data_IF_334762444527
#
_entry.id   IF_334762444527
#
_cell.length_a   1.000
_cell.length_b   1.000
_cell.length_c   1.000
_cell.angle_alpha   90.00
_cell.angle_beta   90.00
_cell.angle_gamma   90.00
#
_symmetry.space_group_name_H-M   'P 1'
#
loop_
_entity.id
_entity.type
_entity.pdbx_description
1 polymer ?
#
# COMPACT_ATOMS: atom_id res chain seq x y z
N UNK A 1 -23.87 26.15 -17.11
CA UNK A 1 -23.39 25.61 -15.57
C UNK A 1 -24.04 27.18 -15.47
N UNK A 2 -25.21 27.93 -14.98
CA UNK A 2 -25.36 29.58 -14.39
C UNK A 2 -24.72 29.88 -13.38
N UNK A 3 -24.10 31.18 -13.11
CA UNK A 3 -23.45 31.69 -12.14
C UNK A 3 -23.77 31.83 -10.84
N UNK A 4 -24.14 31.13 -9.66
CA UNK A 4 -24.82 30.98 -8.54
C UNK A 4 -25.05 32.69 -7.78
N UNK A 5 -25.87 32.92 -7.83
CA UNK A 5 -25.49 34.48 -6.84
C UNK A 5 -25.71 34.15 -5.82
N UNK A 6 -24.18 34.85 -5.49
CA UNK A 6 -23.63 34.78 -3.90
C UNK A 6 -24.46 35.83 -2.81
N UNK A 7 -24.93 36.74 -3.49
CA UNK A 7 -25.81 37.78 -2.43
C UNK A 7 -26.83 36.88 -1.98
N UNK A 8 -27.67 36.51 -3.33
CA UNK A 8 -28.83 36.18 -2.85
C UNK A 8 -28.86 34.73 -1.54
N UNK A 9 -27.58 33.52 -1.63
CA UNK A 9 -27.10 33.07 -0.41
C UNK A 9 -26.81 33.68 0.90
N UNK A 10 -26.55 34.96 0.65
CA UNK A 10 -26.26 35.80 1.80
C UNK A 10 -27.57 36.48 2.78
N UNK A 11 -28.40 36.96 1.55
CA UNK A 11 -29.41 36.92 2.28
C UNK A 11 -30.38 36.47 2.60
N UNK A 12 -30.43 34.93 2.46
CA UNK A 12 -31.39 33.82 2.79
C UNK A 12 -30.93 33.72 3.90
N UNK A 13 -29.76 33.54 4.36
CA UNK A 13 -28.66 32.88 5.63
C UNK A 13 -29.11 34.32 6.41
N UNK A 14 -29.03 35.16 5.95
CA UNK A 14 -29.13 36.84 7.07
C UNK A 14 -30.75 36.33 7.49
N UNK A 15 -31.56 36.60 6.78
CA UNK A 15 -33.06 36.07 7.25
C UNK A 15 -33.50 34.39 7.80
N UNK A 16 -32.28 33.65 8.24
CA UNK A 16 -32.25 32.68 8.92
C UNK A 16 -33.37 31.46 8.10
N UNK A 17 -33.19 31.67 6.66
CA UNK A 17 -34.04 30.68 5.80
C UNK A 17 -32.60 30.13 5.25
N UNK A 18 -32.00 29.04 6.62
CA UNK A 18 -31.18 28.04 5.90
C UNK A 18 -31.44 27.25 4.79
N UNK A 19 -33.18 26.16 4.65
CA UNK A 19 -33.50 25.09 4.25
C UNK A 19 -33.48 26.03 2.61
N UNK A 20 -34.15 27.42 2.26
CA UNK A 20 -34.59 28.21 0.95
C UNK A 20 -32.55 28.61 0.57
N UNK A 21 -31.32 28.65 1.09
CA UNK A 21 -30.57 28.60 0.59
C UNK A 21 -29.92 27.55 0.26
N UNK A 22 -30.33 26.17 0.65
CA UNK A 22 -29.76 25.15 0.62
C UNK A 22 -30.54 24.29 -0.53
N UNK A 23 -31.66 24.70 -0.74
CA UNK A 23 -32.42 24.14 -1.87
C UNK A 23 -32.15 24.88 -3.19
N UNK A 24 -31.98 26.75 -3.18
CA UNK A 24 -31.46 27.56 -4.04
C UNK A 24 -30.14 27.00 -4.78
N UNK A 25 -29.24 26.47 -4.46
CA UNK A 25 -27.89 25.86 -4.11
C UNK A 25 -27.75 24.36 -5.04
N UNK A 26 -28.76 23.93 -4.77
CA UNK A 26 -29.29 22.84 -5.61
C UNK A 26 -30.01 22.64 -6.81
N UNK A 27 -31.06 23.71 -6.98
CA UNK A 27 -31.67 24.38 -8.13
C UNK A 27 -30.69 24.94 -9.29
N UNK A 28 -29.75 25.66 -8.29
CA UNK A 28 -28.63 26.62 -9.29
C UNK A 28 -27.06 25.17 -10.27
N UNK A 29 -27.69 24.43 -10.20
CA UNK A 29 -26.44 23.30 -10.05
C UNK A 29 -25.23 22.81 -9.45
N UNK A 30 -25.05 23.64 -8.38
CA UNK A 30 -23.87 23.19 -7.47
C UNK A 30 -23.77 21.45 -6.88
N UNK A 31 -22.76 20.67 -7.43
CA UNK A 31 -22.20 19.90 -6.33
C UNK A 31 -22.51 19.85 -4.50
N UNK A 32 -22.68 18.85 -3.81
CA UNK A 32 -22.47 19.02 -2.64
C UNK A 32 -21.17 20.02 -2.24
N UNK A 33 -20.36 19.19 -2.65
CA UNK A 33 -18.94 20.10 -1.86
C UNK A 33 -18.58 21.14 -2.49
N UNK A 34 -19.20 21.68 -3.66
CA UNK A 34 -19.25 23.60 -4.23
C UNK A 34 -20.25 23.98 -3.41
N UNK A 35 -21.39 23.12 -2.89
CA UNK A 35 -22.60 23.89 -1.49
C UNK A 35 -22.00 24.37 -0.54
N UNK A 36 -21.52 23.30 0.20
CA UNK A 36 -20.38 23.55 1.16
C UNK A 36 -19.74 24.51 1.57
N UNK A 37 -18.88 24.54 0.67
CA UNK A 37 -17.46 25.60 0.05
C UNK A 37 -18.21 27.14 -0.11
N UNK A 38 -19.17 27.27 -0.45
CA UNK A 38 -20.02 28.38 -0.97
C UNK A 38 -20.50 28.95 0.45
N UNK A 39 -21.40 27.69 1.21
CA UNK A 39 -21.79 27.89 2.47
C UNK A 39 -20.66 28.69 3.36
N UNK A 40 -19.86 27.95 3.56
CA UNK A 40 -18.03 28.44 4.14
C UNK A 40 -17.86 29.77 3.96
N UNK A 41 -18.11 30.21 2.49
CA UNK A 41 -17.35 31.75 1.98
C UNK A 41 -18.59 32.55 2.47
N UNK A 42 -19.73 32.12 2.98
CA UNK A 42 -20.62 32.89 2.87
C UNK A 42 -20.96 33.39 4.93
N UNK A 43 -19.97 32.77 5.40
CA UNK A 43 -19.60 32.95 7.34
C UNK A 43 -20.45 31.92 7.85
N UNK A 44 -21.01 30.61 7.03
CA UNK A 44 -21.27 29.31 8.09
C UNK A 44 -19.82 28.72 8.08
N UNK A 45 -19.73 27.90 9.41
CA UNK A 45 -18.57 26.82 10.14
C UNK A 45 -18.45 26.07 9.06
N UNK A 46 -17.46 25.20 8.91
CA UNK A 46 -17.39 24.24 7.28
C UNK A 46 -18.05 22.86 7.56
N UNK A 47 -18.51 22.66 9.31
CA UNK A 47 -18.95 21.61 9.85
C UNK A 47 -20.60 21.58 9.82
N UNK A 48 -20.89 23.22 10.04
CA UNK A 48 -22.25 23.37 10.06
C UNK A 48 -22.97 23.52 8.42
N UNK A 49 -22.26 24.21 7.65
CA UNK A 49 -22.26 23.97 6.33
C UNK A 49 -22.58 22.44 5.60
N UNK A 50 -21.43 21.79 6.55
CA UNK A 50 -21.96 20.01 6.25
C UNK A 50 -23.40 19.69 6.14
N UNK A 51 -23.06 19.47 7.70
CA UNK A 51 -24.32 18.91 7.98
C UNK A 51 -25.71 19.76 7.58
N UNK A 52 -25.85 20.92 7.54
CA UNK A 52 -27.03 21.46 6.77
C UNK A 52 -26.95 20.88 4.83
N UNK A 53 -25.96 20.84 4.68
CA UNK A 53 -25.79 19.92 2.98
C UNK A 53 -26.06 18.51 2.89
N UNK A 54 -25.80 17.55 4.24
CA UNK A 54 -26.17 16.19 4.56
C UNK A 54 -27.47 15.70 4.94
N UNK A 55 -27.92 17.24 5.75
CA UNK A 55 -29.10 16.46 6.72
C UNK A 55 -30.81 17.28 5.52
N UNK A 56 -30.27 18.35 4.88
CA UNK A 56 -31.55 18.91 4.04
C UNK A 56 -31.94 17.82 3.12
N UNK A 57 -33.40 17.84 3.17
CA UNK A 57 -34.11 17.13 2.24
C UNK A 57 -34.22 17.55 1.06
N UNK A 58 -33.74 18.85 0.53
CA UNK A 58 -33.67 19.08 -0.37
C UNK A 58 -32.20 18.09 -1.27
N UNK A 59 -31.52 17.32 -0.56
CA UNK A 59 -30.46 16.33 -0.78
C UNK A 59 -29.86 15.21 -0.84
N UNK A 60 -31.74 14.66 -0.87
CA UNK A 60 -31.89 13.10 0.27
C UNK A 60 -31.63 12.22 -0.93
N UNK A 61 -32.36 12.90 -2.04
CA UNK A 61 -32.02 11.99 -3.13
C UNK A 61 -30.10 11.06 -3.84
N UNK A 62 -29.36 12.67 -3.56
CA UNK A 62 -28.14 12.44 -3.56
C UNK A 62 -27.52 11.27 -2.31
N UNK A 63 -28.28 12.05 -1.04
CA UNK A 63 -27.85 10.58 -0.09
C UNK A 63 -28.35 8.92 -0.14
N UNK A 64 -29.41 8.98 -0.94
CA UNK A 64 -30.44 7.81 -1.59
C UNK A 64 -29.59 6.96 -2.03
N UNK A 65 -29.00 7.84 -3.28
CA UNK A 65 -27.87 7.03 -4.22
C UNK A 65 -26.24 6.69 -3.53
N UNK A 66 -25.83 7.60 -2.68
CA UNK A 66 -24.70 7.39 -1.96
C UNK A 66 -24.46 5.87 -0.84
N UNK A 67 -25.94 5.83 -0.28
CA UNK A 67 -26.21 5.09 0.56
C UNK A 67 -26.84 3.63 -0.01
N UNK A 68 -27.44 3.47 -1.27
CA UNK A 68 -27.01 2.58 -2.41
C UNK A 68 -25.93 1.79 -3.14
N UNK A 69 -24.91 3.19 -3.59
CA UNK A 69 -24.18 2.24 -3.82
C UNK A 69 -22.96 2.02 -2.55
N UNK A 70 -23.00 2.41 -1.15
CA UNK A 70 -22.45 1.56 -0.33
C UNK A 70 -22.83 0.54 -0.18
N UNK A 71 -24.26 0.77 0.08
CA UNK A 71 -24.74 -0.92 0.38
C UNK A 71 -24.15 -1.70 -0.94
N UNK A 72 -24.32 -1.88 -1.95
CA UNK A 72 -24.11 -2.41 -3.23
C UNK A 72 -22.51 -2.61 -2.75
N UNK A 73 -21.67 -1.74 -2.54
CA UNK A 73 -20.50 -1.99 -2.15
C UNK A 73 -19.96 -3.31 -1.29
N UNK A 74 -20.90 -2.95 -0.41
CA UNK A 74 -20.64 -4.11 1.03
C UNK A 74 -21.39 -5.46 0.47
N UNK A 75 -22.57 -5.15 -0.23
CA UNK A 75 -22.74 -6.87 -0.65
C UNK A 75 -22.17 -7.17 -1.91
N UNK A 76 -21.27 -6.46 -2.31
CA UNK A 76 -20.69 -7.01 -3.49
C UNK A 76 -18.67 -7.73 -2.58
N UNK A 77 -18.86 -6.71 -1.12
CA UNK A 77 -17.45 -7.84 -0.42
C UNK A 77 -18.03 -8.76 0.30
N UNK A 78 -18.89 -8.41 1.06
CA UNK A 78 -19.83 -9.98 1.22
C UNK A 78 -20.26 -10.56 0.68
N UNK A 79 -20.19 -10.17 -0.42
CA UNK A 79 -20.30 -11.42 -1.61
C UNK A 79 -18.93 -12.40 -1.98
N UNK A 80 -18.43 -11.39 -1.96
CA UNK A 80 -16.39 -11.58 -1.60
C UNK A 80 -16.29 -12.31 -0.80
N UNK A 81 -16.78 -12.63 0.37
CA UNK A 81 -16.37 -13.17 1.98
C UNK A 81 -15.48 -14.26 1.39
N UNK A 82 -14.09 -13.89 1.85
CA UNK A 82 -13.41 -14.53 1.82
C UNK A 82 -13.87 -15.91 1.84
N UNK A 83 -12.82 -16.71 0.61
CA UNK A 83 -13.43 -17.68 0.39
C UNK A 83 -12.32 -18.80 1.58
N UNK A 84 -13.04 -20.42 1.85
CA UNK A 84 -12.90 -20.55 2.96
C UNK A 84 -11.76 -21.25 2.67
N UNK A 85 -11.33 -21.37 1.09
CA UNK A 85 -9.47 -21.64 1.08
C UNK A 85 -8.96 -20.48 1.43
N UNK A 86 -9.07 -19.28 1.61
CA UNK A 86 -8.37 -17.78 2.51
C UNK A 86 -8.18 -18.10 3.68
N UNK A 87 -9.01 -19.06 4.69
CA UNK A 87 -8.76 -19.15 6.03
C UNK A 87 -7.49 -20.18 6.33
N UNK A 88 -6.98 -21.00 5.23
CA UNK A 88 -6.41 -21.64 5.32
C UNK A 88 -4.42 -21.58 5.50
N UNK A 89 -3.55 -21.67 6.10
CA UNK A 89 -2.53 -20.91 6.34
C UNK A 89 -1.23 -22.12 6.09
N UNK A 90 -0.67 -22.16 5.78
CA UNK A 90 -0.64 -21.76 3.84
C UNK A 90 -1.83 -22.29 3.18
N UNK A 91 -2.32 -21.67 2.06
CA UNK A 91 -3.19 -22.28 1.40
C UNK A 91 -2.86 -23.30 0.47
N UNK A 92 -3.46 -24.72 0.16
CA UNK A 92 -2.82 -25.39 -0.98
C UNK A 92 -3.22 -24.79 -2.51
N UNK A 93 -1.82 -24.56 -3.18
CA UNK A 93 -1.93 -24.33 -4.78
C UNK A 93 -2.07 -25.56 -5.27
N UNK A 94 -2.57 -25.59 -6.74
CA UNK A 94 -2.27 -26.72 -7.52
C UNK A 94 -1.48 -26.20 -9.01
N UNK A 95 -0.38 -26.37 -8.96
CA UNK A 95 0.89 -26.23 -10.38
C UNK A 95 0.62 -27.62 -10.99
N UNK A 96 0.62 -27.41 -12.40
CA UNK A 96 0.37 -28.16 -13.05
C UNK A 96 1.59 -28.79 -13.47
N UNK A 97 1.87 -29.98 -13.69
CA UNK A 97 2.67 -31.21 -14.12
C UNK A 97 3.13 -31.07 -15.68
N UNK A 98 4.23 -31.01 -16.42
CA UNK A 98 4.56 -30.77 -17.70
C UNK A 98 5.24 -32.59 -17.99
N UNK A 99 5.08 -33.10 -18.97
CA UNK A 99 5.31 -34.26 -19.41
C UNK A 99 4.51 -35.80 -19.17
N UNK A 100 3.58 -35.62 -18.12
CA UNK A 100 2.65 -36.84 -17.60
C UNK A 100 1.52 -37.21 -18.69
N UNK A 101 2.02 -37.08 -19.62
CA UNK A 101 1.43 -37.84 -20.89
C UNK A 101 -0.55 -37.55 -20.71
N UNK A 102 -1.21 -36.73 -19.53
CA UNK A 102 -2.22 -36.43 -19.06
C UNK A 102 -2.45 -34.95 -18.39
N UNK A 103 -3.64 -34.38 -17.95
CA UNK A 103 -3.46 -33.40 -16.86
C UNK A 103 -3.80 -33.66 -15.96
N UNK A 104 -2.13 -33.76 -15.18
CA UNK A 104 -1.75 -33.35 -14.18
C UNK A 104 -1.31 -32.37 -13.32
N UNK A 105 -1.62 -32.20 -12.07
CA UNK A 105 -1.45 -30.97 -11.15
C UNK A 105 -1.04 -31.86 -9.81
N UNK A 106 0.15 -30.95 -9.56
CA UNK A 106 0.60 -31.00 -8.01
C UNK A 106 -0.12 -30.42 -7.10
N UNK A 107 -1.04 -30.47 -5.89
CA UNK A 107 -0.60 -30.19 -4.66
C UNK A 107 0.32 -29.43 -4.13
N UNK A 108 0.48 -28.33 -3.74
CA UNK A 108 1.59 -27.96 -3.30
C UNK A 108 1.60 -26.59 -2.42
N UNK A 109 2.04 -26.57 -1.09
CA UNK A 109 1.60 -25.30 -0.07
C UNK A 109 1.92 -23.63 -0.89
N UNK A 110 1.39 -22.91 -0.81
CA UNK A 110 1.62 -21.36 -1.60
C UNK A 110 2.05 -20.51 -0.37
N UNK A 111 2.45 -20.03 -0.09
CA UNK A 111 2.98 -18.65 0.59
C UNK A 111 2.47 -17.53 -0.18
N UNK A 112 1.30 -17.11 0.92
CA UNK A 112 0.41 -15.88 0.24
C UNK A 112 1.37 -14.89 0.17
N UNK A 113 1.33 -14.35 -1.11
CA UNK A 113 1.81 -12.89 -1.42
C UNK A 113 0.45 -11.72 -1.16
N UNK A 114 -0.60 -12.09 -1.97
CA UNK A 114 -2.25 -11.63 -2.22
C UNK A 114 -2.88 -12.01 -2.28
N UNK A 115 -4.22 -11.71 -2.55
CA UNK A 115 -5.43 -12.79 -2.42
C UNK A 115 -5.28 -13.80 -3.54
N UNK A 116 -4.86 -13.34 -4.75
CA UNK A 116 -4.96 -14.14 -5.98
C UNK A 116 -3.26 -14.96 -6.29
N UNK A 117 -1.95 -14.11 -5.24
CA UNK A 117 -0.58 -14.34 -5.87
C UNK A 117 0.27 -15.46 -4.91
N UNK A 118 0.69 -16.30 -4.93
CA UNK A 118 1.53 -16.69 -4.01
C UNK A 118 3.25 -17.40 -4.39
N UNK A 119 3.70 -17.77 -3.66
CA UNK A 119 5.11 -17.91 -3.95
C UNK A 119 4.74 -19.58 -3.87
N UNK A 120 5.21 -20.13 -5.00
CA UNK A 120 5.30 -21.73 -4.84
C UNK A 120 6.13 -22.20 -3.72
N UNK A 121 5.49 -23.35 -3.18
CA UNK A 121 6.57 -23.84 -2.03
C UNK A 121 6.85 -25.47 -2.34
N UNK A 122 8.41 -25.87 -2.68
CA UNK A 122 8.49 -27.29 -2.60
C UNK A 122 7.65 -28.65 -1.78
N UNK A 123 7.40 -29.48 -2.57
CA UNK A 123 6.97 -30.66 -1.51
C UNK A 123 8.01 -30.99 -0.76
N UNK A 124 7.63 -31.92 0.14
CA UNK A 124 9.08 -32.37 1.01
C UNK A 124 10.00 -33.57 -0.30
N UNK A 125 9.31 -34.34 -0.86
CA UNK A 125 9.49 -35.16 -2.31
C UNK A 125 9.73 -34.97 -3.56
N UNK A 126 9.66 -33.39 -3.75
CA UNK A 126 9.69 -32.64 -4.61
C UNK A 126 10.85 -32.88 -5.31
N UNK A 127 11.32 -33.70 -6.56
CA UNK A 127 12.74 -33.92 -7.17
C UNK A 127 12.38 -33.20 -8.65
N UNK A 128 13.54 -32.47 -8.94
CA UNK A 128 13.46 -31.41 -10.27
C UNK A 128 13.96 -32.74 -11.60
N UNK A 129 14.39 -33.77 -11.18
CA UNK A 129 14.86 -34.69 -11.95
C UNK A 129 13.77 -35.97 -12.27
N UNK A 130 12.73 -35.86 -11.42
CA UNK A 130 11.45 -36.91 -11.55
C UNK A 130 10.14 -36.11 -11.76
N UNK A 131 9.77 -34.85 -11.98
CA UNK A 131 9.35 -33.99 -11.95
C UNK A 131 9.48 -32.46 -12.84
N UNK A 132 8.50 -32.63 -13.80
CA UNK A 132 8.93 -31.18 -14.17
C UNK A 132 7.39 -30.10 -13.66
N UNK A 133 8.06 -28.95 -13.03
CA UNK A 133 6.41 -28.46 -13.28
C UNK A 133 6.31 -26.88 -13.80
N UNK A 134 5.01 -26.83 -14.31
CA UNK A 134 4.38 -25.49 -15.01
C UNK A 134 5.64 -24.30 -14.32
N UNK A 135 5.52 -24.18 -13.09
CA UNK A 135 6.19 -22.66 -12.02
C UNK A 135 7.21 -24.02 -10.73
N UNK A 136 8.15 -23.73 -11.18
CA UNK A 136 9.31 -24.41 -10.40
C UNK A 136 8.33 -23.60 -8.34
N UNK A 137 9.17 -24.56 -7.79
CA UNK A 137 9.28 -23.92 -6.35
C UNK A 137 10.12 -22.74 -6.35
N UNK A 138 9.29 -21.54 -5.37
CA UNK A 138 10.42 -20.51 -5.22
C UNK A 138 9.91 -19.48 -6.35
N UNK A 139 9.25 -19.95 -7.01
CA UNK A 139 8.51 -18.75 -8.66
C UNK A 139 7.35 -18.16 -7.50
N UNK A 140 6.58 -16.70 -8.04
CA UNK A 140 5.49 -16.06 -7.84
C UNK A 140 4.57 -15.94 -8.86
N UNK A 141 3.60 -16.88 -8.20
CA UNK A 141 2.39 -17.19 -9.83
C UNK A 141 1.28 -16.17 -9.29
N UNK A 142 -0.10 -16.16 -10.19
CA UNK A 142 -1.21 -15.84 -10.23
C UNK A 142 -1.80 -16.73 -10.24
N UNK A 143 -2.66 -16.83 -9.07
CA UNK A 143 -3.71 -18.62 -8.69
C UNK A 143 -4.75 -17.63 -9.34
N UNK A 144 -5.53 -18.62 -9.63
CA UNK A 144 -7.20 -18.20 -10.51
C UNK A 144 -8.04 -19.47 -9.10
N UNK A 145 -8.58 -19.09 -8.74
CA UNK A 145 -9.89 -19.51 -7.69
C UNK A 145 -10.97 -20.64 -8.64
N UNK A 146 -10.47 -22.19 -8.55
CA UNK A 146 -11.51 -23.24 -9.22
C UNK A 146 -12.28 -24.07 -8.18
N UNK A 147 -13.71 -24.20 -8.26
CA UNK A 147 -14.34 -25.16 -7.70
C UNK A 147 -14.18 -26.75 -8.35
N UNK A 148 -13.88 -27.81 -7.72
CA UNK A 148 -13.82 -28.80 -7.81
C UNK A 148 -14.83 -29.79 -7.36
N UNK A 149 -15.01 -30.85 -7.99
CA UNK A 149 -15.73 -31.87 -7.29
C UNK A 149 -15.30 -32.55 -5.57
N UNK A 150 -13.96 -31.91 -5.31
CA UNK A 150 -13.01 -32.13 -4.22
C UNK A 150 -12.89 -30.57 -3.26
N UNK A 151 -13.60 -29.87 -3.66
CA UNK A 151 -13.64 -28.67 -2.93
C UNK A 151 -12.69 -27.40 -3.57
N UNK A 152 -12.76 -26.36 -3.20
CA UNK A 152 -12.40 -25.43 -3.67
C UNK A 152 -10.84 -24.76 -3.68
N UNK A 153 -10.22 -25.16 -4.91
CA UNK A 153 -8.94 -24.93 -5.43
C UNK A 153 -8.22 -23.24 -5.66
N UNK A 154 -6.98 -23.31 -5.58
CA UNK A 154 -5.88 -22.28 -6.17
C UNK A 154 -5.39 -23.07 -7.24
N UNK A 155 -5.55 -22.42 -8.54
CA UNK A 155 -4.44 -23.17 -9.51
C UNK A 155 -3.82 -22.32 -10.32
N UNK A 156 -2.46 -22.52 -9.93
CA UNK A 156 -1.44 -21.43 -11.27
C UNK A 156 -1.84 -21.06 -12.34
N UNK A 157 -2.05 -20.51 -12.93
CA UNK A 157 -2.50 -19.82 -14.42
C UNK A 157 -1.14 -19.04 -14.45
N UNK A 158 -0.43 -17.85 -14.03
CA UNK A 158 0.35 -17.38 -14.92
C UNK A 158 1.11 -17.26 -13.43
N UNK A 159 2.77 -17.14 -14.65
CA UNK A 159 4.01 -16.18 -13.32
C UNK A 159 3.40 -14.88 -13.17
N UNK A 160 3.37 -14.71 -12.11
CA UNK A 160 3.28 -13.17 -11.59
C UNK A 160 4.81 -12.12 -12.11
N UNK A 161 4.05 -11.51 -13.23
CA UNK A 161 4.94 -9.93 -13.66
C UNK A 161 5.16 -9.43 -12.21
N UNK A 162 6.50 -9.34 -11.42
CA UNK A 162 6.52 -8.48 -10.74
C UNK A 162 6.27 -6.94 -11.78
N UNK A 163 5.87 -5.86 -11.50
CA UNK A 163 5.61 -4.83 -12.31
C UNK A 163 6.97 -4.79 -12.56
N UNK A 164 7.01 -4.24 -13.59
CA UNK A 164 8.43 -3.85 -14.65
C UNK A 164 9.23 -2.95 -13.86
N UNK A 165 8.08 -1.84 -12.97
CA UNK A 165 8.99 -1.13 -12.82
C UNK A 165 9.69 -1.14 -11.63
N UNK A 166 9.51 -2.16 -11.00
CA UNK A 166 10.27 -3.22 -9.42
C UNK A 166 11.11 -4.07 -10.35
N UNK A 167 11.41 -4.86 -11.38
CA UNK A 167 12.31 -5.22 -12.35
C UNK A 167 13.26 -4.02 -12.40
N UNK A 168 13.64 -3.41 -12.86
CA UNK A 168 14.60 -2.42 -13.32
C UNK A 168 15.04 -1.14 -12.63
N UNK A 169 14.24 -1.18 -10.98
CA UNK A 169 14.14 0.01 -10.55
C UNK A 169 15.81 -0.20 -9.43
N UNK A 170 16.70 0.88 -9.29
CA UNK A 170 17.88 0.78 -8.52
C UNK A 170 16.90 0.97 -7.01
N UNK A 171 17.63 0.25 -5.94
CA UNK A 171 16.72 0.65 -4.63
C UNK A 171 16.45 1.81 -4.22
N UNK A 172 16.91 3.12 -4.62
CA UNK A 172 16.07 4.00 -4.06
C UNK A 172 14.68 4.03 -4.21
N UNK A 173 14.16 3.25 -5.15
CA UNK A 173 12.29 3.92 -5.70
C UNK A 173 11.69 2.79 -4.71
N UNK A 174 12.32 2.59 -3.41
CA UNK A 174 11.31 1.82 -2.86
C UNK A 174 10.31 3.27 -1.83
N UNK A 175 11.06 4.37 -2.00
CA UNK A 175 10.45 5.68 -1.53
C UNK A 175 9.46 6.03 -2.86
N UNK A 176 9.44 5.37 -4.00
CA UNK A 176 8.59 5.70 -5.52
C UNK A 176 7.54 4.92 -5.37
N UNK A 177 7.66 3.48 -4.54
CA UNK A 177 6.61 2.29 -5.06
C UNK A 177 5.91 2.73 -3.80
N UNK A 178 6.20 3.04 -2.42
CA UNK A 178 5.62 3.69 -1.47
C UNK A 178 4.61 4.96 -1.67
N UNK A 179 5.31 6.11 -3.01
CA UNK A 179 4.51 6.80 -3.45
C UNK A 179 3.37 6.91 -4.44
N UNK A 180 3.17 5.81 -5.11
CA UNK A 180 2.25 5.46 -6.09
C UNK A 180 0.92 4.65 -5.12
N UNK A 181 1.44 3.73 -4.16
CA UNK A 181 0.40 3.12 -3.44
C UNK A 181 -0.64 3.53 -2.72
N UNK A 182 0.29 5.03 -1.99
CA UNK A 182 -0.61 5.62 -0.78
C UNK A 182 -1.29 6.46 -1.14
N UNK A 183 -1.46 7.16 -2.69
CA UNK A 183 -2.47 7.76 -2.77
C UNK A 183 -2.45 9.45 -2.38
N UNK A 184 -1.20 9.81 -2.26
CA UNK A 184 -0.75 11.44 -2.16
C UNK A 184 -0.27 11.76 -3.28
N UNK A 185 -1.37 12.94 -3.52
CA UNK A 185 -0.89 13.82 -4.98
C UNK A 185 0.77 14.42 -4.72
N UNK A 186 1.17 15.37 -5.90
CA UNK A 186 2.50 15.23 -6.16
C UNK A 186 2.65 16.61 -5.17
N UNK A 187 3.22 17.14 -3.91
CA UNK A 187 4.71 18.42 -3.95
C UNK A 187 5.83 17.92 -4.70
N UNK A 188 5.76 19.29 -5.29
CA UNK A 188 6.74 19.64 -5.83
C UNK A 188 7.75 20.49 -5.30
N UNK A 189 8.85 19.86 -4.38
CA UNK A 189 9.51 21.28 -3.53
C UNK A 189 10.52 20.98 -4.30
N UNK A 190 10.90 22.11 -4.79
CA UNK A 190 12.20 22.96 -5.06
C UNK A 190 13.06 23.03 -3.30
N UNK A 191 14.23 22.96 -3.30
CA UNK A 191 14.85 22.64 -2.07
C UNK A 191 14.83 24.47 -1.65
N UNK A 192 15.21 24.58 -0.51
CA UNK A 192 15.33 26.74 -0.20
C UNK A 192 16.45 27.17 -1.37
N UNK A 193 17.06 26.54 -2.07
CA UNK A 193 18.30 27.13 -3.01
C UNK A 193 17.58 26.53 -4.67
N UNK A 194 16.21 26.18 -4.67
CA UNK A 194 15.85 25.96 -6.38
C UNK A 194 16.56 24.82 -6.63
N UNK A 195 16.81 23.66 -5.87
CA UNK A 195 17.74 22.57 -6.72
C UNK A 195 16.73 21.37 -6.03
N UNK A 196 16.62 20.51 -7.33
CA UNK A 196 15.80 19.21 -7.13
C UNK A 196 16.84 17.87 -6.30
N UNK A 197 16.58 17.28 -5.85
CA UNK A 197 16.79 16.37 -4.81
C UNK A 197 16.13 15.15 -4.90
N UNK A 198 17.53 13.79 -4.57
CA UNK A 198 16.26 12.56 -4.74
C UNK A 198 17.04 12.12 -3.13
N UNK A 199 15.86 11.52 -2.69
CA UNK A 199 16.13 10.72 -1.56
C UNK A 199 16.70 9.07 -2.04
N UNK A 200 17.72 8.72 -0.64
CA UNK A 200 18.53 7.53 -0.75
C UNK A 200 17.30 6.31 0.11
N UNK A 201 17.11 5.50 -0.03
CA UNK A 201 16.95 4.40 0.82
C UNK A 201 18.26 3.58 1.59
N UNK A 202 18.59 3.60 2.24
CA UNK A 202 19.57 2.94 2.69
C UNK A 202 19.51 1.73 4.09
N UNK A 203 19.37 0.57 3.41
CA UNK A 203 19.44 -0.71 4.37
C UNK A 203 20.87 -0.32 5.07
N UNK A 204 21.17 -0.24 6.43
CA UNK A 204 22.29 -0.58 7.52
C UNK A 204 22.42 -1.94 7.98
N UNK A 205 23.10 -2.55 7.43
CA UNK A 205 23.54 -3.67 8.58
C UNK A 205 24.21 -3.28 9.37
N UNK A 206 24.05 -3.63 10.72
CA UNK A 206 25.28 -3.70 11.78
C UNK A 206 27.04 -4.19 11.45
N UNK A 207 27.63 -2.85 11.56
CA UNK A 207 28.77 -3.05 11.02
C UNK A 207 29.45 -2.98 13.20
N UNK A 208 29.73 -3.85 13.56
CA UNK A 208 30.88 -4.24 14.50
C UNK A 208 30.75 -2.94 15.26
N UNK A 209 29.52 -2.34 16.23
CA UNK A 209 29.99 -2.06 17.54
C UNK A 209 30.04 -0.46 17.47
N UNK A 210 29.60 -0.05 16.50
CA UNK A 210 29.92 1.39 15.90
C UNK A 210 28.57 2.06 15.53
N UNK A 211 28.31 3.11 16.43
CA UNK A 211 27.15 3.94 15.83
C UNK A 211 27.27 4.23 14.47
N UNK A 212 26.64 3.94 13.66
CA UNK A 212 26.85 4.69 11.73
C UNK A 212 26.05 5.87 12.19
N UNK A 213 25.17 6.61 13.16
CA UNK A 213 24.69 7.55 13.61
C UNK A 213 25.82 8.99 13.86
N UNK A 214 26.99 8.47 14.80
CA UNK A 214 27.72 8.91 14.90
C UNK A 214 29.27 9.32 13.96
N UNK A 215 29.19 8.62 12.38
CA UNK A 215 29.97 8.75 11.79
C UNK A 215 29.16 9.31 10.94
N UNK A 216 28.05 9.35 10.39
CA UNK A 216 27.52 10.20 9.56
C UNK A 216 26.54 11.59 9.89
N UNK A 217 26.69 12.05 10.93
CA UNK A 217 25.92 12.79 11.96
C UNK A 217 26.68 13.75 12.26
N UNK A 218 27.62 14.51 11.64
CA UNK A 218 28.32 15.63 12.16
C UNK A 218 27.71 16.47 13.78
N UNK A 219 28.09 16.42 14.43
CA UNK A 219 27.70 17.17 16.43
C UNK A 219 27.23 17.99 16.29
N UNK A 220 25.78 17.87 16.43
CA UNK A 220 24.80 18.31 16.50
C UNK A 220 23.62 17.99 17.21
N UNK A 221 23.98 17.00 18.17
CA UNK A 221 23.07 16.47 19.49
C UNK A 221 22.02 17.34 20.05
N UNK A 222 20.89 17.01 19.04
CA UNK A 222 19.08 17.97 20.01
C UNK A 222 19.06 16.01 20.76
N UNK A 223 18.33 16.43 22.39
CA UNK A 223 18.63 15.09 23.16
C UNK A 223 17.52 14.18 22.62
N UNK A 224 17.61 13.23 22.42
CA UNK A 224 17.22 12.09 22.03
C UNK A 224 17.45 11.18 23.31
N UNK A 225 16.28 10.69 23.71
CA UNK A 225 15.99 10.18 25.10
C UNK A 225 17.29 9.22 25.40
N UNK A 226 17.51 8.53 26.24
CA UNK A 226 18.25 7.70 26.96
C UNK A 226 18.02 6.33 26.18
N UNK A 227 19.00 5.30 26.23
CA UNK A 227 19.25 4.22 25.46
C UNK A 227 18.08 3.78 25.68
N UNK A 228 16.61 3.00 25.39
CA UNK A 228 16.30 1.64 25.79
C UNK A 228 16.79 0.83 24.95
N UNK A 229 17.69 0.10 25.33
CA UNK A 229 18.95 -0.85 24.80
C UNK A 229 17.76 -2.18 23.93
N UNK A 230 17.97 -2.36 22.44
CA UNK A 230 17.48 -2.87 21.75
C UNK A 230 16.40 -2.35 20.56
N UNK A 231 17.67 -1.95 19.94
CA UNK A 231 16.87 -1.97 18.40
C UNK A 231 17.86 -2.83 17.33
N UNK A 232 17.75 -3.82 17.86
CA UNK A 232 17.29 -5.51 17.33
C UNK A 232 15.89 -5.62 17.74
N UNK A 233 15.10 -5.64 16.61
CA UNK A 233 13.93 -6.37 17.02
C UNK A 233 14.12 -7.78 16.28
N UNK A 234 13.88 -8.57 17.52
CA UNK A 234 14.84 -9.50 17.81
C UNK A 234 13.84 -10.91 17.06
N UNK A 235 13.37 -10.42 16.14
CA UNK A 235 12.76 -10.92 14.97
C UNK A 235 13.02 -10.63 12.88
N UNK A 236 14.32 -10.50 12.65
CA UNK A 236 14.42 -10.52 11.59
C UNK A 236 13.87 -8.86 10.37
N UNK A 237 13.86 -7.80 11.55
CA UNK A 237 13.09 -6.50 11.00
C UNK A 237 14.12 -5.49 10.55
N UNK A 238 14.44 -5.02 9.62
CA UNK A 238 15.36 -3.85 9.36
C UNK A 238 14.39 -2.79 9.60
N UNK A 239 15.19 -1.54 10.25
CA UNK A 239 14.66 -0.16 10.17
C UNK A 239 14.66 0.56 8.58
N UNK A 240 13.81 1.06 8.06
CA UNK A 240 13.88 2.10 6.88
C UNK A 240 13.73 3.56 7.49
N UNK A 241 14.74 4.16 6.84
CA UNK A 241 14.78 5.64 7.39
C UNK A 241 14.65 6.14 6.14
N UNK A 242 12.80 6.67 5.99
CA UNK A 242 12.34 7.06 4.97
C UNK A 242 11.91 8.62 5.86
N UNK A 243 12.48 9.79 5.34
CA UNK A 243 11.90 10.89 5.25
C UNK A 243 12.34 12.07 4.45
N UNK A 244 11.53 11.67 3.03
CA UNK A 244 11.57 12.63 1.83
C UNK A 244 11.20 14.34 2.48
N UNK A 245 10.89 14.59 3.55
CA UNK A 245 10.55 16.09 3.84
C UNK A 245 11.34 17.11 4.75
N UNK A 246 11.98 16.14 5.72
CA UNK A 246 12.14 16.51 7.08
C UNK A 246 13.56 16.80 7.10
N UNK A 247 14.76 16.60 6.08
CA UNK A 247 16.04 16.13 6.24
C UNK A 247 16.50 15.42 7.23
N UNK A 248 15.80 15.16 8.75
CA UNK A 248 15.76 14.81 10.06
C UNK A 248 16.06 13.08 9.71
N UNK A 249 17.09 12.25 9.93
CA UNK A 249 17.11 10.68 10.24
C UNK A 249 16.21 10.23 11.30
N UNK A 250 14.73 9.80 10.69
CA UNK A 250 14.07 8.82 11.36
C UNK A 250 12.56 9.89 12.37
N UNK A 251 12.35 10.86 11.34
CA UNK A 251 10.92 11.55 11.70
C UNK A 251 9.62 10.60 11.97
N UNK A 252 10.02 9.75 11.11
CA UNK A 252 8.71 8.66 10.76
C UNK A 252 10.04 7.12 10.58
N UNK A 253 10.48 6.82 11.22
CA UNK A 253 11.02 5.24 10.94
C UNK A 253 9.94 4.23 10.52
N UNK A 254 10.28 3.90 9.78
CA UNK A 254 9.30 2.43 9.22
C UNK A 254 10.10 1.12 9.34
N UNK A 255 9.90 0.09 10.40
CA UNK A 255 10.31 -1.04 10.86
C UNK A 255 9.50 -1.71 9.46
N UNK A 256 10.39 -2.87 8.82
CA UNK A 256 9.87 -4.02 7.95
C UNK A 256 10.24 -5.23 7.63
N UNK A 257 9.44 -6.40 8.29
CA UNK A 257 10.48 -7.82 7.88
C UNK A 257 10.72 -8.23 6.25
N UNK A 258 12.73 -8.39 6.74
CA UNK A 258 12.96 -8.95 5.59
C UNK A 258 13.28 -10.18 5.12
N UNK A 259 13.11 -11.48 4.37
CA UNK A 259 13.15 -12.41 4.10
C UNK A 259 13.80 -12.47 3.19
N UNK A 260 14.79 -13.89 3.00
CA UNK A 260 15.99 -13.80 1.71
C UNK A 260 15.76 -15.32 1.49
N UNK A 261 15.15 -15.96 0.42
CA UNK A 261 15.42 -17.17 0.12
C UNK A 261 16.37 -17.16 -1.04
N UNK A 262 16.84 -18.44 -1.82
CA UNK A 262 17.42 -18.82 -2.86
C UNK A 262 17.35 -17.48 -4.38
N UNK A 263 15.88 -17.32 -4.78
CA UNK A 263 15.72 -16.32 -6.05
C UNK A 263 14.95 -14.89 -5.26
N UNK A 264 14.85 -14.84 -4.34
CA UNK A 264 13.71 -13.86 -4.16
C UNK A 264 13.96 -13.21 -2.58
N UNK A 265 13.97 -12.29 -2.27
CA UNK A 265 14.18 -10.97 -1.11
C UNK A 265 12.41 -10.69 -1.28
N UNK A 266 11.76 -11.05 -0.07
CA UNK A 266 10.63 -10.13 0.39
C UNK A 266 10.74 -9.04 1.80
N UNK A 267 10.32 -8.37 1.31
CA UNK A 267 9.68 -7.20 2.17
C UNK A 267 8.21 -7.34 2.87
N UNK A 268 7.94 -7.19 3.90
CA UNK A 268 7.02 -6.97 4.62
C UNK A 268 6.63 -6.64 6.16
N UNK A 269 5.63 -7.00 6.80
CA UNK A 269 5.09 -6.14 7.71
C UNK A 269 5.52 -4.67 8.25
N UNK A 270 4.67 -3.91 7.13
CA UNK A 270 5.51 -2.31 7.52
C UNK A 270 5.14 -1.47 8.69
N UNK A 271 5.56 -1.36 9.14
CA UNK A 271 5.13 -0.21 10.78
C UNK A 271 5.52 1.06 10.57
N UNK A 272 4.99 1.48 11.44
CA UNK A 272 5.31 3.28 11.27
C UNK A 272 4.57 3.76 12.52
N UNK A 273 5.54 3.85 13.84
CA UNK A 273 5.17 4.74 14.57
C UNK A 273 4.08 3.71 15.35
N UNK A 274 4.31 2.36 15.30
CA UNK A 274 3.38 1.45 16.14
C UNK A 274 2.43 0.90 15.54
N UNK A 275 2.25 1.62 14.31
CA UNK A 275 0.82 1.45 13.26
C UNK A 275 1.57 0.33 12.32
N UNK A 276 0.27 -0.82 12.20
CA UNK A 276 0.74 -1.33 10.74
C UNK A 276 0.00 -0.67 9.69
N UNK A 277 1.19 -0.76 8.40
CA UNK A 277 0.68 0.06 7.36
C UNK A 277 0.41 -1.23 6.39
N UNK A 278 -0.81 -0.19 5.70
CA UNK A 278 -1.47 -1.44 4.65
C UNK A 278 -0.89 -1.60 3.57
N UNK A 279 0.85 -1.41 2.93
CA UNK A 279 1.59 -1.89 2.11
C UNK A 279 1.68 -3.59 2.24
N UNK A 280 1.54 -3.94 1.29
CA UNK A 280 1.52 -5.34 1.06
C UNK A 280 3.10 -5.77 0.57
N UNK A 281 3.23 -7.01 1.17
CA UNK A 281 4.94 -7.34 0.99
C UNK A 281 5.12 -6.89 -0.38
N UNK A 282 6.63 -6.36 -0.70
CA UNK A 282 7.54 -6.17 -1.92
C UNK A 282 8.65 -7.74 -1.92
N UNK A 283 8.52 -7.78 -3.11
CA UNK A 283 9.29 -8.96 -3.59
C UNK A 283 10.58 -8.31 -4.96
N UNK A 284 11.45 -8.98 -4.39
CA UNK A 284 12.80 -8.62 -5.20
C UNK A 284 13.18 -9.56 -6.14
N UNK A 285 13.66 -9.91 -7.12
CA UNK A 285 14.69 -10.48 -7.95
C UNK A 285 15.95 -10.56 -6.68
N UNK A 286 16.49 -12.00 -6.00
CA UNK A 286 17.98 -12.02 -5.15
C UNK A 286 19.40 -11.78 -5.85
N UNK A 287 19.09 -11.83 -6.70
CA UNK A 287 20.58 -11.70 -7.69
C UNK A 287 20.57 -9.75 -7.93
N UNK A 288 19.55 -9.33 -8.75
CA UNK A 288 19.46 -7.76 -8.53
C UNK A 288 19.45 -7.55 -7.26
N UNK A 289 19.10 -7.31 -6.26
CA UNK A 289 18.79 -7.12 -4.91
C UNK A 289 19.76 -7.02 -4.57
N UNK A 290 20.45 -8.05 -4.51
CA UNK A 290 22.33 -8.30 -3.57
C UNK A 290 23.13 -7.42 -4.82
N UNK A 291 22.80 -7.44 -6.07
CA UNK A 291 23.55 -6.46 -6.45
C UNK A 291 23.78 -5.22 -6.55
N UNK A 292 22.51 -4.54 -5.79
CA UNK A 292 22.05 -3.09 -5.78
C UNK A 292 22.55 -2.85 -4.73
N UNK A 293 22.43 -3.35 -3.65
CA UNK A 293 23.00 -3.61 -2.20
C UNK A 293 24.51 -3.69 -2.18
N UNK A 294 25.05 -4.08 -2.81
CA UNK A 294 26.55 -4.09 -3.20
C UNK A 294 27.02 -3.02 -3.50
N UNK A 295 26.34 -2.45 -4.75
CA UNK A 295 26.52 -1.05 -5.49
C UNK A 295 26.78 0.17 -4.17
N UNK A 296 25.63 0.30 -3.63
CA UNK A 296 25.39 1.15 -2.50
C UNK A 296 26.19 1.23 -1.35
N UNK A 297 26.65 0.08 -0.99
CA UNK A 297 27.42 -0.19 0.55
C UNK A 297 28.86 0.05 -0.51
N UNK A 298 29.69 0.10 -1.83
CA UNK A 298 30.31 0.34 -2.53
C UNK A 298 30.41 1.91 -3.09
N UNK A 299 29.59 2.97 -3.10
CA UNK A 299 29.19 3.74 -2.71
C UNK A 299 29.62 4.59 -1.77
N UNK A 300 29.44 3.91 -0.55
CA UNK A 300 29.20 4.19 0.76
C UNK A 300 30.50 4.49 1.61
N UNK A 301 31.64 3.91 1.42
CA UNK A 301 33.00 3.83 1.52
C UNK A 301 33.11 2.72 1.95
#
# INVERSE_FOLDING_TARGET
MGRVNRQRVRELLVLGQVDAAVAYLRESGLSKIGSIKLLNECGLDRTEAKSLIHDSPAWADVGQRDDEFHRRLEDALEGAQADPADQADPPIIHVRLLNEGADAWRPTQGRRVSSTTFVVQPTPDYDEADEEWEFEPGRVVVCRWERRSGGPVYRAVELAELPTELRDAPMCVLGLAMRQQSGYAPWVETGIDGTPFEAFVGAAPEFGGRNVGDDYLGSQSHDLLPPHGGLLGGRGSVLLLVCAGCREPGCAPVTTCVEVFDRVVTWSQFEASGSRLSIGPIVFDRRQYEAQVAELLAAAG
#
